data_IF_305925378681
#
_entry.id   IF_305925378681
#
_cell.length_a   1.000
_cell.length_b   1.000
_cell.length_c   1.000
_cell.angle_alpha   90.00
_cell.angle_beta   90.00
_cell.angle_gamma   90.00
#
_symmetry.space_group_name_H-M   'P 1'
#
loop_
_entity.id
_entity.type
_entity.pdbx_description
1 polymer ?
#
# COMPACT_ATOMS: atom_id res chain seq x y z
N UNK A 1 33.48 -16.01 17.81
CA UNK A 1 32.59 -15.68 16.71
C UNK A 1 32.05 -14.06 16.72
N UNK A 2 32.47 -13.23 15.72
CA UNK A 2 32.43 -11.82 16.20
C UNK A 2 30.76 -11.20 14.94
N UNK A 3 30.97 -12.00 14.31
CA UNK A 3 29.69 -11.52 12.97
C UNK A 3 28.17 -11.18 13.65
N UNK A 4 27.63 -11.83 14.65
CA UNK A 4 26.57 -11.84 14.57
C UNK A 4 26.33 -10.54 15.60
N UNK A 5 27.05 -9.94 16.33
CA UNK A 5 26.94 -8.70 16.95
C UNK A 5 26.77 -7.93 16.04
N UNK A 6 27.39 -7.80 15.18
CA UNK A 6 27.56 -6.54 14.00
C UNK A 6 26.00 -6.86 13.14
N UNK A 7 25.67 -7.94 12.75
CA UNK A 7 24.35 -7.85 12.04
C UNK A 7 23.15 -7.55 12.95
N UNK A 8 23.10 -7.61 13.89
CA UNK A 8 21.92 -7.25 15.06
C UNK A 8 21.91 -6.09 15.17
N UNK A 9 22.99 -5.22 15.75
CA UNK A 9 23.01 -3.79 15.34
C UNK A 9 22.83 -3.43 13.73
N UNK A 10 23.34 -3.68 12.63
CA UNK A 10 22.78 -3.13 11.67
C UNK A 10 21.16 -3.54 11.68
N UNK A 11 20.48 -4.50 11.93
CA UNK A 11 19.34 -4.55 11.60
C UNK A 11 17.92 -3.48 12.88
N UNK A 12 19.09 -3.46 14.00
CA UNK A 12 18.21 -2.47 14.68
C UNK A 12 18.18 -0.92 14.56
N UNK A 13 19.68 -0.41 13.50
CA UNK A 13 20.06 0.56 12.97
C UNK A 13 18.42 0.70 11.77
N UNK A 14 18.56 -0.14 11.09
CA UNK A 14 17.36 -0.15 10.05
C UNK A 14 15.97 -0.01 10.25
N UNK A 15 15.96 -0.66 11.63
CA UNK A 15 14.54 -0.70 11.83
C UNK A 15 14.01 0.66 12.75
N UNK A 16 15.40 1.04 13.47
CA UNK A 16 15.22 2.70 14.03
C UNK A 16 14.56 3.55 12.77
N UNK A 17 15.04 3.43 11.97
CA UNK A 17 15.30 4.44 10.49
C UNK A 17 14.04 4.43 10.05
N UNK A 18 13.17 3.08 10.17
CA UNK A 18 11.95 2.80 9.59
C UNK A 18 11.25 3.52 9.91
N UNK A 19 11.63 3.23 11.61
CA UNK A 19 10.31 3.42 12.37
C UNK A 19 10.86 5.44 12.49
N UNK A 20 11.25 5.96 12.18
CA UNK A 20 11.79 7.56 12.41
C UNK A 20 11.13 7.89 11.13
N UNK A 21 11.31 7.12 10.02
CA UNK A 21 11.04 8.19 8.64
C UNK A 21 9.32 7.37 8.59
N UNK A 22 9.00 6.80 8.93
CA UNK A 22 7.62 6.53 8.74
C UNK A 22 6.94 7.51 9.61
N UNK A 23 7.17 8.10 11.05
CA UNK A 23 6.51 8.91 12.56
C UNK A 23 6.68 10.02 11.22
N UNK A 24 7.85 10.35 10.52
CA UNK A 24 7.99 11.83 9.93
C UNK A 24 6.96 12.01 8.86
N UNK A 25 6.68 11.03 7.89
CA UNK A 25 6.49 10.96 6.55
C UNK A 25 4.27 11.00 6.80
N UNK A 26 4.12 10.45 8.14
CA UNK A 26 2.98 10.98 8.37
C UNK A 26 2.70 12.36 9.31
N UNK A 27 3.48 12.81 9.67
CA UNK A 27 3.60 14.05 10.27
C UNK A 27 3.24 15.03 9.53
N UNK A 28 4.47 14.78 8.52
CA UNK A 28 5.09 16.10 7.48
C UNK A 28 4.89 16.07 5.70
N UNK A 29 4.44 14.29 5.86
CA UNK A 29 3.97 14.10 4.70
C UNK A 29 5.73 14.07 3.84
N UNK A 30 5.81 12.80 2.85
CA UNK A 30 7.60 12.76 2.35
C UNK A 30 7.94 13.67 1.80
N UNK A 31 7.37 14.53 0.81
CA UNK A 31 8.32 15.41 0.28
C UNK A 31 9.01 16.33 1.40
N UNK A 32 8.86 16.87 2.60
CA UNK A 32 9.12 17.57 3.28
C UNK A 32 10.02 16.95 4.29
N UNK A 33 10.46 15.22 4.16
CA UNK A 33 11.24 14.91 5.50
C UNK A 33 12.45 14.78 4.38
N UNK A 34 13.49 14.93 5.34
CA UNK A 34 15.01 14.59 4.99
C UNK A 34 15.37 13.96 5.35
N UNK A 35 16.71 12.87 5.20
CA UNK A 35 17.28 12.01 5.80
C UNK A 35 17.86 12.78 6.78
N UNK A 36 18.09 13.56 7.19
CA UNK A 36 18.74 14.41 8.42
C UNK A 36 17.28 14.24 9.54
N UNK A 37 16.75 14.65 8.89
CA UNK A 37 15.51 14.92 10.29
C UNK A 37 15.05 13.08 10.14
N UNK A 38 15.29 12.31 9.65
CA UNK A 38 15.38 11.23 10.05
C UNK A 38 16.12 10.06 10.54
N UNK A 39 17.56 10.37 10.61
CA UNK A 39 18.38 9.96 11.51
C UNK A 39 18.36 10.75 12.74
N UNK A 40 18.22 12.17 12.71
CA UNK A 40 18.27 12.65 14.38
C UNK A 40 16.31 11.82 14.96
N UNK A 41 15.91 11.94 14.30
CA UNK A 41 14.58 11.41 15.13
C UNK A 41 14.87 9.82 15.23
N UNK A 42 15.65 9.33 14.80
CA UNK A 42 16.04 7.89 15.26
C UNK A 42 17.08 7.85 16.68
N UNK A 43 17.40 9.15 16.97
CA UNK A 43 18.52 9.35 17.74
C UNK A 43 20.11 9.35 17.59
N UNK A 44 19.97 9.25 15.72
CA UNK A 44 21.61 8.95 15.20
C UNK A 44 21.86 10.36 14.44
N UNK A 45 23.47 9.99 14.22
CA UNK A 45 23.67 11.12 13.55
C UNK A 45 23.30 11.31 11.87
N UNK A 46 23.41 11.48 10.80
CA UNK A 46 22.82 12.11 9.27
C UNK A 46 23.90 10.88 8.72
N UNK A 47 25.32 10.51 9.11
CA UNK A 47 25.56 9.63 8.62
C UNK A 47 25.34 8.00 8.54
N UNK A 48 24.83 7.98 9.90
CA UNK A 48 24.26 6.43 10.66
C UNK A 48 22.89 6.26 9.35
N UNK A 49 22.15 7.18 8.58
CA UNK A 49 21.02 7.21 7.45
C UNK A 49 21.70 6.06 6.43
N UNK A 50 22.86 6.83 6.47
CA UNK A 50 23.75 6.76 4.70
C UNK A 50 24.31 5.30 5.20
N UNK A 51 24.52 4.44 6.49
CA UNK A 51 24.69 3.69 6.72
C UNK A 51 23.71 2.17 6.44
N UNK A 52 22.30 2.72 6.61
CA UNK A 52 21.00 1.29 6.54
C UNK A 52 20.80 2.17 5.32
N UNK A 53 20.76 2.81 4.73
CA UNK A 53 19.92 3.19 3.32
C UNK A 53 20.89 3.95 2.22
N UNK A 54 20.63 4.09 1.32
CA UNK A 54 21.31 4.66 0.17
C UNK A 54 20.70 5.96 0.16
N UNK A 55 19.09 6.16 0.09
CA UNK A 55 18.80 7.56 -0.13
C UNK A 55 17.71 7.01 0.66
N UNK A 56 16.73 8.19 0.57
CA UNK A 56 15.18 8.29 1.29
C UNK A 56 14.02 6.99 0.77
N UNK A 57 14.62 7.44 -0.67
CA UNK A 57 13.75 6.43 -1.69
C UNK A 57 13.73 4.98 -1.56
N UNK A 58 14.93 4.71 -1.16
CA UNK A 58 15.63 3.27 -0.42
C UNK A 58 14.69 2.84 0.45
N UNK A 59 14.70 4.01 1.71
CA UNK A 59 13.21 4.09 2.96
C UNK A 59 12.67 3.61 2.45
N UNK A 60 11.78 4.17 1.43
CA UNK A 60 10.46 4.31 1.20
C UNK A 60 10.15 2.81 0.90
N UNK A 61 10.75 2.65 -0.37
CA UNK A 61 10.85 1.16 -0.87
C UNK A 61 10.66 0.08 -0.06
N UNK A 62 11.44 0.15 1.11
CA UNK A 62 11.44 -0.90 2.17
C UNK A 62 9.98 -0.65 3.17
N UNK A 63 9.71 0.86 3.31
CA UNK A 63 8.43 0.26 4.41
C UNK A 63 7.23 0.08 2.93
N UNK A 64 7.21 0.45 2.20
CA UNK A 64 6.32 -0.12 0.70
C UNK A 64 6.00 -1.67 1.06
N UNK A 65 7.61 -2.51 0.86
CA UNK A 65 7.99 -3.97 1.56
C UNK A 65 6.63 -4.43 2.43
N UNK A 66 6.99 -3.94 3.63
CA UNK A 66 6.32 -4.17 4.91
C UNK A 66 4.92 -3.71 4.60
N UNK A 67 4.50 -2.67 4.53
CA UNK A 67 3.00 -2.36 4.41
C UNK A 67 2.62 -3.46 3.67
N UNK A 68 2.64 -3.42 1.75
CA UNK A 68 2.45 -4.30 1.05
C UNK A 68 1.83 -5.98 1.18
N UNK A 69 3.12 -6.23 2.40
CA UNK A 69 2.53 -8.09 3.25
C UNK A 69 1.60 -7.57 4.33
N UNK A 70 1.73 -6.72 5.09
CA UNK A 70 0.55 -6.20 5.98
C UNK A 70 -0.55 -6.42 5.60
N UNK A 71 -1.29 -5.44 4.73
CA UNK A 71 -2.34 -5.23 4.29
C UNK A 71 -2.94 -6.43 3.68
N UNK A 72 -2.28 -7.45 2.71
CA UNK A 72 -3.10 -8.73 2.21
C UNK A 72 -3.58 -9.74 3.48
N UNK A 73 -2.33 -9.70 4.54
CA UNK A 73 -2.75 -10.17 5.86
C UNK A 73 -4.20 -9.87 6.63
N UNK A 74 -4.00 -8.57 6.23
CA UNK A 74 -5.29 -7.94 7.50
C UNK A 74 -6.56 -7.93 6.44
N UNK A 75 -6.75 -7.85 5.03
CA UNK A 75 -7.91 -8.40 4.24
C UNK A 75 -8.38 -9.66 4.09
N UNK A 76 -7.50 -10.43 4.57
CA UNK A 76 -7.89 -11.79 4.32
C UNK A 76 -8.46 -12.75 5.66
N UNK A 77 -7.79 -12.17 6.90
CA UNK A 77 -8.51 -12.11 8.49
C UNK A 77 -9.76 -11.53 8.53
N UNK A 78 -10.36 -10.75 7.45
CA UNK A 78 -11.29 -9.87 7.35
C UNK A 78 -12.83 -10.42 6.94
N UNK A 79 -12.21 -11.78 6.45
CA UNK A 79 -12.90 -12.60 5.27
C UNK A 79 -12.67 -13.98 5.94
N UNK A 80 -14.28 -15.03 5.85
CA UNK A 80 -13.57 -16.51 5.96
C UNK A 80 -12.88 -16.96 4.82
N UNK A 81 -12.38 -17.84 5.31
CA UNK A 81 -11.12 -18.76 4.23
C UNK A 81 -11.85 -19.60 2.93
N UNK A 82 -13.50 -19.28 2.64
CA UNK A 82 -13.99 -20.00 1.74
C UNK A 82 -14.30 -18.45 0.29
N UNK A 83 -13.97 -17.69 1.35
CA UNK A 83 -14.22 -16.38 0.17
C UNK A 83 -13.91 -16.33 -1.29
N UNK A 84 -14.74 -15.42 -2.27
CA UNK A 84 -13.86 -15.63 -3.45
C UNK A 84 -12.62 -14.82 -3.38
N UNK A 85 -11.85 -15.07 -4.36
CA UNK A 85 -10.51 -14.28 -4.72
C UNK A 85 -10.66 -12.61 -5.07
N UNK A 86 -12.02 -12.30 -6.29
CA UNK A 86 -12.83 -11.15 -6.11
C UNK A 86 -12.89 -10.29 -5.06
N UNK A 87 -13.46 -10.93 -3.91
CA UNK A 87 -13.81 -10.47 -2.88
C UNK A 87 -12.46 -10.14 -2.10
N UNK A 88 -12.16 -10.75 -2.01
CA UNK A 88 -10.63 -10.38 -1.54
C UNK A 88 -9.61 -8.92 -2.05
N UNK A 89 -9.45 -9.55 -3.38
CA UNK A 89 -9.00 -8.11 -4.17
C UNK A 89 -9.92 -6.80 -3.97
N UNK A 90 -11.23 -6.85 -3.90
CA UNK A 90 -11.67 -5.87 -3.59
C UNK A 90 -11.68 -5.09 -2.68
N UNK A 91 -11.86 -5.93 -1.20
CA UNK A 91 -11.84 -5.44 0.05
C UNK A 91 -10.54 -4.89 0.26
N UNK A 92 -9.55 -5.45 0.13
CA UNK A 92 -8.07 -4.81 0.26
C UNK A 92 -7.74 -3.50 -0.35
N UNK A 93 -7.77 -3.54 -1.77
CA UNK A 93 -7.84 -2.36 -3.05
C UNK A 93 -9.01 -1.26 -2.31
N UNK A 94 -9.87 -1.29 -1.74
CA UNK A 94 -11.11 -0.68 -0.99
C UNK A 94 -10.52 0.16 0.16
N UNK A 95 -10.03 -0.99 0.89
CA UNK A 95 -8.92 -0.84 2.33
C UNK A 95 -8.50 0.19 1.79
N UNK A 96 -6.94 0.10 0.95
CA UNK A 96 -5.96 0.94 0.43
C UNK A 96 -6.63 2.42 0.71
N UNK A 97 -7.94 2.74 -0.05
CA UNK A 97 -8.83 3.81 -0.29
C UNK A 97 -9.12 4.31 0.69
N UNK A 98 -9.56 3.91 1.41
CA UNK A 98 -9.89 4.57 3.12
C UNK A 98 -8.59 4.97 3.76
N UNK A 99 -7.41 3.95 3.79
CA UNK A 99 -6.49 4.43 4.04
C UNK A 99 -5.68 5.81 4.07
N UNK A 100 -6.03 5.96 2.31
CA UNK A 100 -5.50 6.89 1.57
C UNK A 100 -6.58 8.64 2.10
N UNK A 101 -7.40 8.15 2.52
CA UNK A 101 -8.34 9.41 3.09
C UNK A 101 -8.01 9.43 4.22
N UNK A 102 -7.54 8.84 5.03
CA UNK A 102 -7.25 9.27 7.01
C UNK A 102 -6.60 10.60 7.06
N UNK A 103 -5.79 10.75 5.69
CA UNK A 103 -5.08 12.15 6.21
C UNK A 103 -4.47 12.68 4.96
N UNK A 104 -4.42 13.73 4.43
CA UNK A 104 -3.44 14.43 3.39
C UNK A 104 -2.14 13.94 3.36
N UNK A 105 -1.10 13.55 4.52
CA UNK A 105 0.45 12.98 4.55
C UNK A 105 0.42 11.74 4.02
N UNK A 106 -0.77 10.66 4.24
CA UNK A 106 -0.37 9.60 4.10
C UNK A 106 -1.54 9.70 3.06
N UNK A 107 -1.82 10.05 2.21
CA UNK A 107 -2.51 10.07 0.61
C UNK A 107 -1.32 10.01 0.15
N UNK A 108 -0.30 11.39 0.28
CA UNK A 108 0.93 12.07 -0.39
C UNK A 108 2.04 10.57 0.03
N UNK A 109 1.46 9.63 0.51
CA UNK A 109 3.06 8.90 1.25
C UNK A 109 2.05 7.69 -0.10
N UNK A 110 0.85 7.38 -0.28
CA UNK A 110 0.92 6.18 -0.96
C UNK A 110 0.91 6.32 -2.34
N UNK A 111 0.30 8.05 -2.97
CA UNK A 111 0.30 8.76 -3.92
C UNK A 111 2.05 8.57 -4.54
N UNK A 112 2.82 8.96 -3.47
CA UNK A 112 4.55 8.96 -3.78
C UNK A 112 5.03 7.36 -3.91
N UNK A 113 4.25 6.58 -3.25
CA UNK A 113 5.01 5.28 -3.66
C UNK A 113 4.24 4.33 -4.81
N UNK A 114 3.26 4.72 -5.22
CA UNK A 114 2.51 4.54 -7.07
C UNK A 114 3.43 5.24 -8.12
N UNK A 115 4.30 6.12 -7.29
CA UNK A 115 4.82 7.33 -8.40
C UNK A 115 6.68 6.82 -8.74
N UNK A 116 6.72 6.67 -8.07
CA UNK A 116 8.76 6.58 -7.53
C UNK A 116 8.97 5.14 -8.45
N UNK A 117 9.95 5.04 -9.14
CA UNK A 117 10.61 4.09 -9.77
C UNK A 117 10.54 2.67 -9.34
N UNK A 118 11.20 2.59 -8.17
CA UNK A 118 11.59 1.63 -7.36
C UNK A 118 10.43 0.83 -6.80
N UNK A 119 9.94 1.77 -5.96
CA UNK A 119 8.25 1.41 -5.37
C UNK A 119 7.44 0.94 -6.35
N UNK A 120 7.08 2.09 -7.12
CA UNK A 120 6.25 1.15 -8.70
C UNK A 120 6.63 0.22 -8.83
N UNK A 121 7.71 -0.42 -9.47
CA UNK A 121 8.05 -1.18 -10.00
C UNK A 121 8.15 -2.24 -8.91
N UNK A 122 8.35 -2.54 -7.63
CA UNK A 122 8.42 -3.37 -6.62
C UNK A 122 6.48 -3.61 -6.27
N UNK A 123 5.62 -3.06 -6.45
CA UNK A 123 4.18 -2.97 -6.03
C UNK A 123 4.23 -3.93 -7.47
N UNK A 124 3.91 -3.33 -8.56
CA UNK A 124 3.76 -4.11 -9.89
C UNK A 124 3.98 -5.51 -10.41
N UNK A 125 5.07 -5.55 -9.74
CA UNK A 125 5.92 -7.11 -9.67
C UNK A 125 5.57 -7.98 -8.82
N UNK A 126 5.05 -7.38 -7.87
CA UNK A 126 4.37 -8.08 -6.71
C UNK A 126 2.60 -8.45 -6.70
N UNK A 127 2.31 -7.69 -7.58
CA UNK A 127 0.58 -8.01 -7.76
C UNK A 127 0.99 -9.03 -8.87
N UNK A 128 1.60 -9.27 -10.01
CA UNK A 128 0.97 -9.84 -11.03
C UNK A 128 1.53 -11.26 -10.66
N UNK A 129 2.01 -11.90 -9.94
CA UNK A 129 1.35 -13.67 -9.16
C UNK A 129 -0.05 -13.53 -9.04
N UNK A 130 0.00 -12.52 -7.79
CA UNK A 130 -1.68 -12.25 -7.11
C UNK A 130 -2.99 -12.54 -8.61
N UNK A 131 -2.60 -11.25 -9.45
CA UNK A 131 -3.64 -11.01 -10.29
C UNK A 131 -3.95 -12.34 -11.03
N UNK A 132 -2.69 -13.07 -11.15
CA UNK A 132 -2.39 -14.69 -12.21
C UNK A 132 -3.89 -15.27 -11.27
N UNK A 133 -3.72 -15.71 -10.00
CA UNK A 133 -4.22 -16.56 -9.23
C UNK A 133 -5.84 -15.81 -8.75
N UNK A 134 -5.75 -14.26 -8.98
CA UNK A 134 -7.36 -13.65 -8.78
C UNK A 134 -8.40 -13.59 -9.86
N UNK A 135 -7.56 -13.44 -11.33
CA UNK A 135 -8.28 -13.28 -12.14
C UNK A 135 -8.32 -14.69 -13.85
N UNK A 136 -7.70 -15.67 -12.76
CA UNK A 136 -7.33 -16.36 -14.22
C UNK A 136 -8.47 -16.87 -14.37
N UNK A 137 -9.98 -17.12 -14.35
CA UNK A 137 -10.93 -17.34 -15.05
C UNK A 137 -11.20 -16.75 -15.86
N UNK A 138 -10.97 -15.32 -16.26
CA UNK A 138 -11.27 -14.51 -16.85
C UNK A 138 -9.99 -14.40 -17.79
N UNK A 139 -8.68 -14.49 -17.58
CA UNK A 139 -7.42 -14.37 -18.03
C UNK A 139 -7.01 -15.48 -18.44
N UNK A 140 -7.71 -16.81 -19.33
CA UNK A 140 -7.04 -17.86 -19.09
C UNK A 140 -5.72 -17.84 -20.06
N UNK A 141 -6.11 -16.98 -21.11
CA UNK A 141 -4.70 -16.94 -21.97
C UNK A 141 -3.19 -15.87 -22.02
N UNK A 142 -3.54 -15.19 -21.12
CA UNK A 142 -2.91 -13.89 -20.61
C UNK A 142 -1.60 -14.72 -19.94
N UNK A 143 -0.24 -14.31 -20.40
CA UNK A 143 1.19 -14.52 -19.99
C UNK A 143 1.36 -13.59 -18.69
N UNK A 144 2.57 -13.97 -18.62
CA UNK A 144 2.95 -12.76 -17.17
C UNK A 144 3.15 -11.20 -17.55
N UNK A 145 3.55 -11.54 -18.96
CA UNK A 145 4.06 -10.04 -19.53
C UNK A 145 2.50 -9.44 -19.72
N UNK A 146 1.40 -9.73 -19.88
CA UNK A 146 0.17 -9.04 -20.33
C UNK A 146 -0.34 -8.89 -19.18
N UNK A 147 -0.14 -10.04 -18.22
CA UNK A 147 -0.64 -9.42 -16.97
C UNK A 147 -0.11 -8.26 -15.92
N UNK A 148 1.25 -8.38 -16.05
CA UNK A 148 2.20 -6.96 -15.69
C UNK A 148 1.45 -5.70 -16.67
N UNK A 149 1.32 -5.70 -17.63
CA UNK A 149 0.95 -4.55 -18.66
C UNK A 149 -0.64 -4.46 -18.26
N UNK A 150 -1.43 -5.13 -17.70
CA UNK A 150 -2.38 -4.81 -17.15
C UNK A 150 -2.67 -4.40 -16.04
N UNK A 151 -1.53 -4.85 -14.87
CA UNK A 151 -1.59 -4.28 -13.81
C UNK A 151 -0.82 -2.62 -13.53
N UNK A 152 -0.20 -2.44 -14.66
CA UNK A 152 0.07 -1.19 -14.63
C UNK A 152 -0.49 0.04 -15.30
N UNK A 153 -1.65 -0.54 -15.69
CA UNK A 153 -3.04 -0.10 -15.96
C UNK A 153 -3.77 0.20 -14.60
N UNK A 154 -3.89 -1.12 -14.15
CA UNK A 154 -4.93 -0.76 -12.76
C UNK A 154 -4.34 -0.04 -11.94
N UNK A 155 -2.80 -0.07 -11.59
CA UNK A 155 -1.92 0.93 -10.58
C UNK A 155 -1.86 2.36 -11.05
N UNK A 156 -2.09 2.40 -12.20
CA UNK A 156 -2.39 3.34 -12.78
C UNK A 156 -3.88 4.76 -12.08
N UNK A 157 -5.13 3.51 -12.55
CA UNK A 157 -6.03 3.82 -11.71
C UNK A 157 -5.84 4.17 -10.55
N UNK A 158 -5.38 3.23 -9.94
CA UNK A 158 -5.28 3.73 -8.47
C UNK A 158 -4.45 4.52 -7.47
N UNK A 159 -3.48 4.89 -8.74
CA UNK A 159 -3.01 6.35 -7.94
C UNK A 159 -3.61 7.68 -8.73
N UNK A 160 -4.38 7.95 -9.24
CA UNK A 160 -5.25 8.56 -9.76
C UNK A 160 -6.58 8.56 -8.97
N UNK A 161 -6.96 7.69 -8.51
CA UNK A 161 -8.25 7.55 -7.45
C UNK A 161 -7.65 8.48 -6.44
N UNK A 162 -6.01 7.62 -5.51
CA UNK A 162 -5.66 7.77 -4.45
C UNK A 162 -5.48 9.11 -4.47
N UNK A 163 -5.13 9.88 -5.40
CA UNK A 163 -4.47 11.52 -5.46
C UNK A 163 -5.85 12.22 -5.74
N UNK A 164 -7.28 12.00 -5.68
CA UNK A 164 -7.81 12.81 -5.32
C UNK A 164 -8.85 12.73 -4.40
N UNK A 165 -8.96 13.43 -3.11
CA UNK A 165 -9.52 13.69 -2.02
C UNK A 165 -10.71 13.41 -2.34
N UNK A 166 -12.00 12.87 -1.23
CA UNK A 166 -13.13 12.90 -1.21
C UNK A 166 -13.90 14.26 -0.75
N UNK A 167 -14.79 14.66 -1.51
CA UNK A 167 -15.69 15.87 -1.20
C UNK A 167 -17.49 15.66 -1.25
N UNK A 168 -18.22 16.47 -1.63
CA UNK A 168 -19.57 16.40 -1.53
C UNK A 168 -19.92 15.86 -2.60
N UNK A 169 -19.64 16.35 -3.58
CA UNK A 169 -19.46 15.61 -5.02
C UNK A 169 -18.91 14.15 -5.50
N UNK A 170 -17.70 13.96 -4.84
CA UNK A 170 -16.97 12.70 -5.03
C UNK A 170 -16.63 11.84 -3.89
N UNK A 171 -17.77 11.58 -3.24
CA UNK A 171 -18.13 10.95 -1.89
C UNK A 171 -17.20 9.88 -2.00
N UNK A 172 -16.98 8.85 -0.74
CA UNK A 172 -16.09 7.58 -0.91
C UNK A 172 -16.68 6.48 -1.37
N UNK A 173 -18.67 6.43 -1.25
CA UNK A 173 -19.10 5.23 -2.09
C UNK A 173 -18.73 5.50 -3.60
N UNK A 174 -18.70 6.60 -3.97
CA UNK A 174 -18.29 6.80 -5.92
C UNK A 174 -17.09 6.75 -5.85
N UNK A 175 -16.61 7.16 -5.08
CA UNK A 175 -15.00 6.63 -5.34
C UNK A 175 -15.04 5.24 -5.60
N UNK A 176 -15.29 3.97 -4.49
CA UNK A 176 -14.81 2.87 -4.40
C UNK A 176 -15.82 2.33 -5.71
N UNK A 177 -17.19 2.31 -5.90
CA UNK A 177 -17.44 1.98 -6.81
C UNK A 177 -17.25 2.47 -8.28
N UNK A 178 -16.56 3.32 -8.84
CA UNK A 178 -16.07 3.67 -9.50
C UNK A 178 -14.42 3.30 -10.03
N UNK A 179 -13.97 3.28 -9.20
CA UNK A 179 -12.73 2.32 -8.70
C UNK A 179 -12.44 0.94 -9.10
N UNK A 180 -13.44 0.42 -8.56
CA UNK A 180 -13.83 -0.78 -8.19
C UNK A 180 -13.98 -1.38 -10.17
N UNK A 181 -15.20 -0.74 -10.37
CA UNK A 181 -15.71 -1.16 -11.66
C UNK A 181 -14.54 -0.81 -12.61
N UNK A 182 -14.05 0.10 -12.80
CA UNK A 182 -12.45 0.21 -13.88
C UNK A 182 -11.45 -1.28 -13.46
N UNK A 183 -11.03 -1.10 -12.45
CA UNK A 183 -10.50 -2.59 -12.48
C UNK A 183 -10.56 -3.86 -12.49
N UNK A 184 -12.08 -4.19 -11.91
CA UNK A 184 -12.58 -5.71 -12.57
C UNK A 184 -12.55 -5.18 -14.25
N UNK A 185 -12.90 -4.46 -15.00
CA UNK A 185 -12.90 -4.15 -16.21
C UNK A 185 -11.91 -4.02 -17.06
N UNK A 186 -10.89 -3.53 -16.59
CA UNK A 186 -9.01 -4.00 -17.36
C UNK A 186 -9.14 -5.69 -16.96
N UNK A 187 -9.36 -6.37 -16.08
CA UNK A 187 -9.23 -7.83 -16.10
C UNK A 187 -10.19 -8.07 -16.56
N UNK A 188 -11.24 -8.00 -17.38
CA UNK A 188 -12.01 -8.68 -18.38
C UNK A 188 -13.19 -9.40 -17.39
N UNK A 189 -13.51 -8.88 -15.90
CA UNK A 189 -14.46 -9.57 -15.34
C UNK A 189 -15.99 -8.64 -15.19
N UNK A 190 -17.13 -9.59 -15.80
CA UNK A 190 -18.58 -9.22 -16.41
C UNK A 190 -19.09 -8.31 -15.28
N UNK A 191 -19.68 -7.08 -15.35
CA UNK A 191 -20.29 -6.37 -14.69
C UNK A 191 -21.27 -7.37 -13.13
N UNK A 192 -22.11 -8.24 -13.87
CA UNK A 192 -23.12 -9.09 -13.12
C UNK A 192 -22.33 -10.04 -12.81
N UNK A 193 -20.44 -10.25 -12.30
CA UNK A 193 -20.17 -10.91 -11.35
C UNK A 193 -19.09 -10.14 -10.22
N UNK A 194 -18.67 -8.63 -10.66
CA UNK A 194 -18.03 -8.24 -9.42
C UNK A 194 -18.89 -7.18 -8.91
N UNK A 195 -20.33 -6.69 -9.59
CA UNK A 195 -21.24 -5.77 -8.75
C UNK A 195 -21.65 -5.84 -7.36
N UNK A 196 -21.91 -7.23 -7.32
CA UNK A 196 -22.18 -8.09 -5.85
C UNK A 196 -21.23 -7.59 -4.82
N UNK A 197 -19.80 -7.74 -5.08
CA UNK A 197 -18.83 -7.68 -4.40
C UNK A 197 -18.36 -6.07 -3.92
N UNK A 198 -18.99 -5.21 -5.00
CA UNK A 198 -18.68 -3.73 -4.72
C UNK A 198 -19.61 -3.26 -3.81
N UNK A 199 -20.87 -4.19 -3.85
CA UNK A 199 -21.90 -3.91 -2.87
C UNK A 199 -21.52 -4.51 -1.45
N UNK A 200 -21.15 -5.59 -1.04
CA UNK A 200 -20.49 -5.92 -0.09
C UNK A 200 -18.81 -5.08 0.30
N UNK A 201 -18.22 -4.37 -0.57
CA UNK A 201 -17.16 -3.55 0.16
C UNK A 201 -17.73 -2.07 0.58
N UNK A 202 -18.74 -1.89 -0.18
CA UNK A 202 -19.57 -0.43 0.59
C UNK A 202 -20.23 -0.80 1.66
N UNK A 203 -21.13 -1.98 2.08
CA UNK A 203 -21.19 -2.60 2.92
C UNK A 203 -20.28 -2.49 4.94
N UNK A 204 -18.95 -2.47 4.33
CA UNK A 204 -17.85 -3.28 4.99
C UNK A 204 -17.33 -1.82 5.64
N UNK A 205 -17.47 -1.65 7.26
CA UNK A 205 -16.74 -0.54 7.82
C UNK A 205 -15.44 -0.24 7.32
N UNK A 206 -14.84 -0.31 6.01
CA UNK A 206 -13.39 0.11 6.43
C UNK A 206 -12.92 1.30 6.66
N UNK A 207 -13.52 2.64 6.69
CA UNK A 207 -12.96 3.36 7.23
C UNK A 207 -12.45 3.05 8.54
N UNK A 208 -13.38 2.20 9.29
CA UNK A 208 -13.06 2.49 10.92
C UNK A 208 -11.80 1.23 10.97
N UNK A 209 -11.79 0.40 10.11
CA UNK A 209 -10.66 -0.53 10.15
C UNK A 209 -9.44 0.18 9.47
N UNK A 210 -9.52 1.24 8.26
CA UNK A 210 -8.36 1.99 7.85
C UNK A 210 -7.80 3.00 9.18
N UNK A 211 -8.91 3.15 10.28
CA UNK A 211 -8.39 4.48 11.12
C UNK A 211 -7.56 3.21 12.36
N UNK A 212 -8.29 2.46 12.31
CA UNK A 212 -7.44 1.57 13.64
C UNK A 212 -6.19 0.74 12.84
N UNK A 213 -6.12 0.73 11.48
CA UNK A 213 -4.62 0.31 10.85
C UNK A 213 -3.61 1.57 11.41
N UNK A 214 -4.20 2.89 10.93
CA UNK A 214 -3.16 3.67 11.46
C UNK A 214 -3.27 4.47 12.34
N UNK A 215 -4.21 3.85 13.43
CA UNK A 215 -3.82 4.40 15.31
C UNK A 215 -2.59 3.10 15.38
N UNK A 216 -2.85 1.95 15.04
CA UNK A 216 -1.91 0.96 15.62
C UNK A 216 -0.68 0.95 14.99
N UNK A 217 -0.21 1.66 13.41
CA UNK A 217 1.00 1.68 12.90
C UNK A 217 1.59 3.20 13.67
N UNK A 218 0.90 3.84 14.20
CA UNK A 218 1.82 5.20 15.03
C UNK A 218 2.15 4.70 16.31
N UNK A 219 1.24 3.65 17.26
CA UNK A 219 1.44 3.32 18.42
C UNK A 219 2.79 2.55 18.48
N UNK A 220 2.71 1.69 17.52
CA UNK A 220 4.03 0.85 17.41
C UNK A 220 5.58 1.54 16.92
N UNK A 221 5.18 2.85 16.16
CA UNK A 221 5.79 3.85 15.96
C UNK A 221 6.64 4.54 17.70
N UNK A 222 5.78 4.64 18.28
CA UNK A 222 6.30 5.27 19.50
C UNK A 222 6.43 4.35 20.64
N UNK A 223 6.53 3.08 20.52
CA UNK A 223 7.10 2.08 21.48
C UNK A 223 8.48 1.88 21.32
#
# INVERSE_FOLDING_TARGET
MPGHGLQARGIAREQKMIYAGMTLFLEQGYGRTTTAQIARKAGMSPASFFAAFENKEALLLRLTQIMFRSQFSRAEKMLPADQSPLLLYAMETGLQLHIAECSEPLRDLYVTAYSLPSTSDFINRSMTPRLRQIFSRWMKRADDSELFELELASAGVTRSYMSVPCNMYFTMERKIRRYLSCCFRIYCVPEKEYAPYVERVLQADLHQVAENIVAETVQNAAA
#
